data_IF_369804132615
#
_entry.id   IF_369804132615
#
_cell.length_a   1.000
_cell.length_b   1.000
_cell.length_c   1.000
_cell.angle_alpha   90.00
_cell.angle_beta   90.00
_cell.angle_gamma   90.00
#
_symmetry.space_group_name_H-M   'P 1'
#
loop_
_entity.id
_entity.type
_entity.pdbx_description
1 polymer ?
#
# COMPACT_ATOMS: atom_id res chain seq x y z
N UNK A 1 6.01 -4.38 -51.62
CA UNK A 1 6.89 -4.15 -50.81
C UNK A 1 7.04 -2.78 -51.09
N UNK A 2 6.61 -1.84 -50.11
CA UNK A 2 6.87 -0.88 -49.92
C UNK A 2 7.37 -0.63 -48.20
N UNK A 3 9.01 -0.74 -47.96
CA UNK A 3 8.98 -0.94 -46.73
C UNK A 3 9.76 0.08 -46.38
N UNK A 4 9.10 0.77 -45.75
CA UNK A 4 8.67 2.12 -45.23
C UNK A 4 9.29 2.61 -44.14
N UNK A 5 11.02 2.60 -43.77
CA UNK A 5 11.61 3.03 -42.66
C UNK A 5 11.33 4.33 -42.00
N UNK A 6 9.96 4.64 -41.13
CA UNK A 6 9.85 6.03 -40.32
C UNK A 6 10.74 6.07 -39.41
N UNK A 7 11.88 6.49 -39.92
CA UNK A 7 12.26 7.33 -38.55
C UNK A 7 12.42 8.83 -38.44
N UNK A 8 12.01 9.08 -37.09
CA UNK A 8 12.13 10.83 -36.70
C UNK A 8 13.37 11.32 -36.28
N UNK A 9 13.62 11.90 -37.80
CA UNK A 9 15.09 12.89 -37.19
C UNK A 9 14.53 14.27 -36.45
N UNK A 10 15.17 14.55 -35.56
CA UNK A 10 14.82 15.82 -34.70
C UNK A 10 15.68 16.66 -35.50
N UNK A 11 15.20 17.61 -36.17
CA UNK A 11 16.07 19.07 -36.50
C UNK A 11 15.45 20.33 -35.85
N UNK A 12 16.36 20.49 -34.94
CA UNK A 12 16.35 22.02 -33.96
C UNK A 12 15.99 23.17 -34.88
N UNK A 13 15.42 23.84 -34.38
CA UNK A 13 14.58 25.12 -35.01
C UNK A 13 15.94 26.20 -35.01
N UNK A 14 17.37 26.10 -34.16
CA UNK A 14 17.66 27.50 -34.01
C UNK A 14 19.32 27.06 -34.05
N UNK A 15 20.30 27.53 -34.47
CA UNK A 15 21.52 27.19 -34.29
C UNK A 15 21.78 26.94 -32.80
N UNK A 16 21.26 27.85 -32.02
CA UNK A 16 21.87 28.16 -30.67
C UNK A 16 21.62 26.79 -29.94
N UNK A 17 22.03 26.34 -28.90
CA UNK A 17 21.19 25.42 -28.03
C UNK A 17 20.62 25.80 -27.07
N UNK A 18 19.16 25.14 -26.93
CA UNK A 18 18.42 26.41 -25.84
C UNK A 18 19.53 26.01 -24.89
N UNK A 19 19.11 26.60 -23.74
CA UNK A 19 20.04 27.01 -22.24
C UNK A 19 18.95 25.59 -21.32
N UNK A 20 17.73 25.17 -22.03
CA UNK A 20 16.89 24.78 -21.58
C UNK A 20 16.16 23.35 -22.64
N UNK A 21 16.96 22.42 -22.98
CA UNK A 21 16.12 21.47 -23.26
C UNK A 21 15.12 20.85 -22.65
N UNK A 22 13.65 21.02 -23.05
CA UNK A 22 12.25 20.29 -21.99
C UNK A 22 11.60 18.88 -22.93
N UNK A 23 11.97 18.22 -21.76
CA UNK A 23 11.26 16.79 -23.05
C UNK A 23 10.12 16.33 -22.53
N UNK A 24 8.77 16.49 -23.39
CA UNK A 24 7.68 16.50 -23.60
C UNK A 24 7.11 14.96 -23.77
N UNK A 25 6.69 13.90 -23.56
CA UNK A 25 6.09 12.66 -23.28
C UNK A 25 4.73 12.63 -23.14
N UNK A 26 4.20 13.81 -23.07
CA UNK A 26 2.60 13.82 -22.72
C UNK A 26 1.34 12.75 -23.53
N UNK A 27 1.22 11.71 -23.12
CA UNK A 27 0.71 10.43 -23.72
C UNK A 27 0.81 10.12 -24.58
N UNK A 28 2.37 9.37 -24.92
CA UNK A 28 3.29 9.08 -25.27
C UNK A 28 3.19 7.65 -25.53
N UNK A 29 3.21 6.39 -26.21
CA UNK A 29 3.11 5.38 -26.06
C UNK A 29 4.36 4.71 -26.85
N UNK A 30 5.07 3.88 -25.89
CA UNK A 30 5.96 3.02 -26.72
C UNK A 30 6.13 1.80 -26.39
N UNK A 31 6.70 0.82 -27.17
CA UNK A 31 6.52 -0.65 -27.40
C UNK A 31 7.99 -0.50 -26.32
N UNK A 32 9.38 -0.24 -26.65
CA UNK A 32 10.23 -0.54 -24.98
C UNK A 32 11.11 0.62 -24.76
N UNK A 33 11.04 1.21 -24.36
CA UNK A 33 12.46 2.19 -23.47
C UNK A 33 13.75 1.38 -23.55
N UNK A 34 14.40 2.20 -24.12
CA UNK A 34 15.79 2.08 -24.13
C UNK A 34 15.97 3.54 -23.92
N UNK A 35 16.81 3.81 -22.44
CA UNK A 35 17.29 4.82 -21.66
C UNK A 35 18.83 4.59 -21.69
N UNK A 36 19.57 5.97 -21.36
CA UNK A 36 20.80 5.77 -20.19
C UNK A 36 20.14 7.05 -19.39
N UNK A 37 20.99 6.75 -18.04
CA UNK A 37 20.54 7.74 -16.95
C UNK A 37 20.97 9.41 -17.60
N UNK A 38 21.67 9.14 -17.95
CA UNK A 38 22.54 10.24 -18.60
C UNK A 38 21.99 11.30 -20.03
N UNK A 39 21.25 10.36 -20.64
CA UNK A 39 20.64 10.55 -21.71
C UNK A 39 19.55 11.57 -21.68
N UNK A 40 18.86 11.53 -20.41
CA UNK A 40 17.66 12.01 -20.55
C UNK A 40 17.79 13.90 -19.86
N UNK A 41 17.37 15.00 -20.21
CA UNK A 41 17.38 16.00 -19.60
C UNK A 41 16.70 16.38 -18.67
N UNK A 42 17.18 17.72 -18.01
CA UNK A 42 16.69 17.75 -16.36
C UNK A 42 15.19 18.10 -16.07
N UNK A 43 14.37 18.63 -17.02
CA UNK A 43 13.12 18.77 -17.53
C UNK A 43 12.48 17.69 -18.31
N UNK A 44 11.55 16.96 -17.78
CA UNK A 44 10.58 15.91 -18.34
C UNK A 44 9.37 16.30 -18.18
N UNK A 45 8.33 15.92 -18.58
CA UNK A 45 6.55 15.33 -18.33
C UNK A 45 6.41 14.06 -19.20
N UNK A 46 6.04 13.33 -18.53
CA UNK A 46 5.28 12.27 -18.67
C UNK A 46 4.26 11.74 -17.55
N UNK A 47 3.57 12.64 -17.81
CA UNK A 47 2.24 12.47 -18.08
C UNK A 47 1.07 11.78 -18.86
N UNK A 48 0.81 10.17 -18.59
CA UNK A 48 0.23 9.66 -19.81
C UNK A 48 0.72 9.05 -20.60
N UNK A 49 2.72 9.17 -20.11
CA UNK A 49 3.74 8.22 -20.79
C UNK A 49 3.36 6.82 -20.26
N UNK A 50 2.99 6.09 -21.42
CA UNK A 50 3.46 4.54 -21.12
C UNK A 50 4.31 3.66 -22.29
N UNK A 51 4.86 2.50 -21.12
CA UNK A 51 5.61 1.93 -22.45
C UNK A 51 5.30 0.37 -21.69
N UNK A 52 6.00 -0.66 -22.66
CA UNK A 52 5.58 -2.09 -22.11
C UNK A 52 6.73 -3.01 -21.64
N UNK A 53 8.14 -2.32 -22.07
CA UNK A 53 9.04 -3.31 -21.54
C UNK A 53 10.02 -1.89 -21.30
N UNK A 54 11.16 -1.73 -20.25
CA UNK A 54 12.41 -1.89 -19.84
C UNK A 54 13.86 -2.13 -20.91
N UNK A 55 14.11 -1.45 -21.64
CA UNK A 55 15.40 -1.57 -21.85
C UNK A 55 15.43 -2.66 -23.98
N UNK A 56 16.11 -3.20 -24.53
CA UNK A 56 16.02 -3.72 -25.97
C UNK A 56 17.20 -4.51 -26.03
N UNK A 57 16.57 -5.12 -27.19
CA UNK A 57 17.38 -6.30 -27.58
C UNK A 57 19.10 -6.04 -28.05
N UNK A 58 19.53 -5.41 -27.83
CA UNK A 58 20.94 -4.76 -28.48
C UNK A 58 21.48 -4.37 -27.00
N UNK A 59 21.01 -4.10 -26.15
CA UNK A 59 21.45 -3.02 -24.77
C UNK A 59 22.34 -4.82 -24.16
N UNK A 60 23.81 -3.82 -23.67
CA UNK A 60 24.49 -4.66 -23.12
C UNK A 60 24.25 -5.06 -21.67
N UNK A 61 23.73 -4.03 -20.95
CA UNK A 61 23.38 -3.42 -19.72
C UNK A 61 21.81 -3.87 -19.37
N UNK A 62 21.25 -4.88 -18.88
CA UNK A 62 19.39 -5.04 -18.34
C UNK A 62 19.18 -3.36 -17.32
N UNK A 63 18.44 -2.60 -18.19
CA UNK A 63 17.95 -1.51 -17.48
C UNK A 63 16.82 -1.59 -16.08
N UNK A 64 16.49 -3.20 -16.28
CA UNK A 64 15.68 -3.62 -15.16
C UNK A 64 16.25 -3.73 -13.51
N UNK A 65 17.64 -3.48 -13.57
CA UNK A 65 18.53 -4.16 -12.47
C UNK A 65 19.40 -2.91 -11.86
N UNK A 66 19.06 -1.93 -12.45
CA UNK A 66 19.37 -0.31 -11.73
C UNK A 66 18.79 -0.17 -10.40
N UNK A 67 19.83 0.57 -9.94
CA UNK A 67 19.02 0.83 -8.63
C UNK A 67 17.99 1.41 -8.23
N UNK A 68 16.97 1.42 -7.16
CA UNK A 68 15.88 1.59 -7.25
C UNK A 68 16.14 3.77 -7.17
N UNK A 69 17.21 3.92 -6.33
CA UNK A 69 17.12 5.12 -6.27
C UNK A 69 17.58 5.91 -7.55
N UNK A 70 18.33 5.46 -8.99
CA UNK A 70 18.33 6.51 -9.60
C UNK A 70 16.93 6.09 -10.80
N UNK A 71 16.18 4.94 -10.48
CA UNK A 71 14.56 5.31 -10.98
C UNK A 71 13.82 6.65 -10.53
N UNK A 72 14.19 6.77 -9.06
CA UNK A 72 13.58 8.03 -8.38
C UNK A 72 13.99 8.91 -8.64
N UNK A 73 15.27 9.57 -8.81
CA UNK A 73 16.06 10.08 -9.63
C UNK A 73 15.57 10.64 -11.13
N UNK A 74 15.55 10.04 -11.82
CA UNK A 74 15.11 10.10 -13.03
C UNK A 74 13.37 11.01 -13.04
N UNK A 75 12.46 10.05 -12.25
CA UNK A 75 11.59 9.88 -12.05
C UNK A 75 10.55 11.34 -11.23
N UNK A 76 11.98 11.65 -10.59
CA UNK A 76 11.87 12.95 -10.14
C UNK A 76 12.29 14.54 -10.91
N UNK A 77 12.93 14.59 -11.76
CA UNK A 77 12.71 15.20 -12.95
C UNK A 77 11.75 16.08 -13.39
N UNK A 78 10.63 14.88 -12.72
CA UNK A 78 9.32 15.82 -13.17
C UNK A 78 8.57 16.90 -12.60
N UNK A 79 8.72 18.55 -13.05
CA UNK A 79 8.41 19.16 -12.49
C UNK A 79 6.80 19.19 -11.53
N UNK A 80 5.87 18.95 -12.29
CA UNK A 80 4.65 18.29 -12.02
C UNK A 80 4.52 16.56 -11.08
N UNK A 81 4.32 16.58 -10.05
CA UNK A 81 4.16 15.36 -9.53
C UNK A 81 2.99 14.74 -9.64
N UNK A 82 2.94 13.20 -10.53
CA UNK A 82 2.27 12.11 -11.01
C UNK A 82 2.66 11.02 -10.03
N UNK A 83 1.33 10.63 -9.75
CA UNK A 83 1.81 9.00 -9.19
C UNK A 83 1.81 7.68 -10.77
N UNK A 84 0.90 8.59 -11.70
CA UNK A 84 0.94 7.35 -12.78
C UNK A 84 2.16 6.78 -13.28
N UNK A 85 3.22 7.74 -13.91
CA UNK A 85 4.72 7.44 -14.21
C UNK A 85 5.64 6.45 -13.50
N UNK A 86 5.24 6.45 -11.58
CA UNK A 86 5.78 5.70 -10.99
C UNK A 86 4.99 4.33 -11.09
N UNK A 87 3.63 3.95 -10.80
CA UNK A 87 2.90 3.23 -11.33
C UNK A 87 3.08 2.36 -12.67
N UNK A 88 3.63 3.16 -14.16
CA UNK A 88 3.95 2.46 -15.19
C UNK A 88 4.92 1.46 -14.75
N UNK A 89 6.01 2.23 -13.90
CA UNK A 89 7.70 1.79 -14.02
C UNK A 89 7.24 0.39 -13.06
N UNK A 90 6.79 0.38 -11.94
CA UNK A 90 6.59 -0.69 -11.32
C UNK A 90 5.42 -2.02 -11.69
N UNK A 91 4.53 -1.47 -12.68
CA UNK A 91 4.16 -2.49 -13.69
C UNK A 91 5.11 -3.36 -14.60
N UNK A 92 6.23 -2.63 -15.22
CA UNK A 92 6.71 -2.85 -16.38
C UNK A 92 8.14 -3.70 -15.10
N UNK A 93 8.63 -3.61 -14.18
CA UNK A 93 9.64 -4.53 -13.36
C UNK A 93 8.80 -5.45 -12.97
N UNK A 94 7.58 -5.31 -12.63
CA UNK A 94 6.74 -6.50 -11.85
C UNK A 94 6.57 -7.78 -13.01
N UNK A 95 6.48 -7.11 -14.29
CA UNK A 95 6.21 -8.02 -15.36
C UNK A 95 7.43 -8.40 -16.27
N UNK A 96 9.22 -7.88 -15.96
CA UNK A 96 10.13 -8.28 -15.78
C UNK A 96 10.30 -9.16 -14.99
N UNK A 97 9.55 -9.40 -14.08
CA UNK A 97 10.33 -10.19 -12.55
C UNK A 97 10.84 -9.75 -11.56
N UNK A 98 11.04 -8.09 -12.06
CA UNK A 98 11.84 -7.53 -10.77
C UNK A 98 10.29 -6.91 -9.48
N UNK A 99 10.03 -7.82 -9.43
CA UNK A 99 9.00 -7.88 -8.11
C UNK A 99 9.69 -6.73 -7.23
N UNK A 100 11.00 -7.38 -6.66
CA UNK A 100 10.92 -6.33 -5.42
C UNK A 100 11.86 -4.97 -5.95
N UNK A 101 12.43 -4.69 -7.16
CA UNK A 101 12.07 -2.92 -7.63
C UNK A 101 11.14 -2.62 -7.52
N UNK A 102 10.03 -3.36 -7.81
CA UNK A 102 8.80 -2.46 -8.27
C UNK A 102 8.34 -2.49 -6.88
N UNK A 103 8.26 -2.90 -5.70
CA UNK A 103 7.42 -2.83 -4.66
C UNK A 103 8.12 -1.77 -3.71
N UNK A 104 9.76 -1.92 -4.32
CA UNK A 104 10.59 -0.64 -3.60
C UNK A 104 10.46 0.94 -3.76
N UNK A 105 9.77 0.52 -5.53
CA UNK A 105 9.71 2.22 -6.17
C UNK A 105 8.18 2.57 -5.58
N UNK A 106 6.87 1.69 -5.38
CA UNK A 106 5.78 2.37 -5.04
C UNK A 106 6.18 2.46 -3.68
N UNK A 107 6.44 1.75 -2.63
CA UNK A 107 6.81 2.18 -1.63
C UNK A 107 7.43 3.46 -1.06
N UNK A 108 8.48 4.08 -2.06
CA UNK A 108 8.82 5.13 -1.74
C UNK A 108 8.43 6.12 -2.41
N UNK A 109 7.49 6.13 -3.79
CA UNK A 109 6.53 7.21 -3.61
C UNK A 109 5.66 7.57 -2.83
N UNK A 110 4.89 6.17 -2.08
CA UNK A 110 3.85 6.34 -1.46
C UNK A 110 4.17 7.35 0.10
N UNK A 111 5.78 6.56 0.84
CA UNK A 111 6.12 7.35 1.19
C UNK A 111 6.22 9.09 1.32
N UNK A 112 7.02 9.31 0.22
CA UNK A 112 6.46 10.72 -0.32
C UNK A 112 5.50 11.43 -0.21
N UNK A 113 3.99 10.66 -0.68
CA UNK A 113 2.83 11.19 -0.88
C UNK A 113 2.49 11.22 1.13
N UNK A 114 3.05 10.42 1.75
CA UNK A 114 2.36 10.55 3.02
C UNK A 114 3.03 11.68 3.93
N UNK A 115 4.24 12.27 3.48
CA UNK A 115 5.58 13.36 3.94
C UNK A 115 4.07 14.72 3.59
N UNK A 116 3.93 14.75 2.50
CA UNK A 116 2.96 15.61 1.58
C UNK A 116 1.51 15.71 2.31
N UNK A 117 0.76 14.69 3.02
CA UNK A 117 -0.45 14.42 3.45
C UNK A 117 -0.57 14.71 4.35
N UNK A 118 -0.73 16.13 4.83
CA UNK A 118 -1.34 16.62 6.42
C UNK A 118 -3.15 16.17 6.90
N UNK A 119 -3.16 15.84 8.16
CA UNK A 119 -4.24 15.89 9.33
C UNK A 119 -5.00 14.49 9.01
N UNK A 120 -5.94 14.19 9.33
CA UNK A 120 -6.94 12.92 9.06
C UNK A 120 -6.96 12.41 8.21
N UNK A 121 -6.92 12.44 6.88
CA UNK A 121 -5.93 11.51 5.91
C UNK A 121 -4.53 10.94 5.97
N UNK A 122 -4.08 10.96 6.71
CA UNK A 122 -2.79 10.36 7.09
C UNK A 122 -2.93 9.67 8.41
N UNK A 123 -4.11 9.49 9.41
CA UNK A 123 -4.59 8.58 10.04
C UNK A 123 -5.14 7.80 9.38
N UNK A 124 -6.39 8.22 8.67
CA UNK A 124 -6.99 6.97 7.08
C UNK A 124 -6.27 6.41 6.98
N UNK A 125 -5.13 6.84 5.72
CA UNK A 125 -4.37 6.12 5.28
C UNK A 125 -3.15 4.93 6.40
N UNK A 126 -2.92 5.75 7.86
CA UNK A 126 -2.14 4.85 8.59
C UNK A 126 -2.51 3.29 9.17
N UNK A 127 -4.04 3.90 9.33
CA UNK A 127 -4.97 2.81 9.77
C UNK A 127 -5.11 1.77 8.60
N UNK A 128 -5.59 2.22 7.17
CA UNK A 128 -5.26 1.45 6.59
C UNK A 128 -4.36 0.49 6.19
N UNK A 129 -3.12 1.19 6.21
CA UNK A 129 -2.15 0.68 5.97
C UNK A 129 -1.39 -0.39 6.92
N UNK A 130 -2.44 -0.55 7.93
CA UNK A 130 -2.07 -0.95 9.39
C UNK A 130 -3.02 -2.33 9.18
N UNK A 131 -3.71 -2.15 9.05
CA UNK A 131 -5.13 -2.54 8.73
C UNK A 131 -5.41 -3.41 7.58
N UNK A 132 -5.29 -3.26 6.51
CA UNK A 132 -4.97 -3.48 5.02
C UNK A 132 -3.98 -3.83 4.39
N UNK A 133 -2.65 -3.40 4.57
CA UNK A 133 -1.25 -3.80 4.37
C UNK A 133 -1.24 -4.52 2.51
N UNK A 134 -1.22 -3.72 1.49
CA UNK A 134 -0.70 -4.21 0.49
C UNK A 134 -0.85 -5.77 -0.28
N UNK A 135 -1.97 -5.99 -0.56
CA UNK A 135 -2.25 -6.51 -1.79
C UNK A 135 -1.82 -7.45 -2.48
N UNK A 136 -0.99 -8.83 -1.35
CA UNK A 136 -0.87 -10.24 -1.78
C UNK A 136 -1.24 -11.41 -1.10
N UNK A 137 -2.16 -12.00 -1.37
CA UNK A 137 -2.20 -13.26 -0.86
C UNK A 137 -2.26 -14.10 0.42
N UNK A 138 -1.37 -13.53 1.57
CA UNK A 138 -1.33 -14.15 2.79
C UNK A 138 -2.29 -13.12 3.66
N UNK A 139 -2.82 -12.69 3.81
CA UNK A 139 -3.19 -11.56 4.56
C UNK A 139 -4.18 -11.59 5.37
N UNK A 140 -5.49 -12.97 5.34
CA UNK A 140 -6.52 -13.49 6.45
C UNK A 140 -5.42 -13.41 7.83
N UNK A 141 -4.32 -13.80 7.75
CA UNK A 141 -3.87 -14.28 9.05
C UNK A 141 -3.73 -13.07 9.79
N UNK A 142 -3.48 -12.29 9.29
CA UNK A 142 -3.25 -10.63 10.24
C UNK A 142 -4.10 -10.13 10.82
N UNK A 143 -5.89 -10.37 10.46
CA UNK A 143 -7.02 -10.02 11.26
C UNK A 143 -6.85 -10.76 12.43
N UNK A 144 -6.50 -12.13 12.65
CA UNK A 144 -6.22 -13.24 13.52
C UNK A 144 -5.59 -12.51 14.47
N UNK A 145 -3.89 -11.91 14.13
CA UNK A 145 -3.16 -11.30 15.19
C UNK A 145 -4.08 -10.01 15.69
N UNK A 146 -4.43 -9.38 15.19
CA UNK A 146 -5.42 -7.88 15.99
C UNK A 146 -6.57 -8.79 16.20
N UNK A 147 -7.32 -9.93 16.24
CA UNK A 147 -8.59 -9.73 17.38
C UNK A 147 -7.11 -11.00 18.69
N UNK A 148 -6.31 -11.60 17.92
CA UNK A 148 -5.88 -12.32 19.71
C UNK A 148 -4.97 -10.89 20.00
N UNK A 149 -4.60 -9.67 20.00
CA UNK A 149 -3.70 -8.96 20.47
C UNK A 149 -5.37 -8.19 21.19
N UNK A 150 -6.39 -8.32 20.81
CA UNK A 150 -7.62 -7.03 21.03
C UNK A 150 -7.75 -8.10 22.76
N UNK A 151 -8.25 -9.46 22.28
CA UNK A 151 -8.72 -10.40 23.61
C UNK A 151 -7.56 -10.37 24.59
N UNK A 152 -5.90 -10.57 24.69
CA UNK A 152 -4.96 -10.75 25.24
C UNK A 152 -5.01 -8.82 26.23
N UNK A 153 -5.40 -8.07 25.60
CA UNK A 153 -5.69 -6.12 25.62
C UNK A 153 -6.78 -6.61 27.02
N UNK A 154 -7.84 -6.72 26.58
CA UNK A 154 -9.12 -7.20 27.47
C UNK A 154 -8.84 -7.73 28.37
N UNK A 155 -8.04 -9.24 28.06
CA UNK A 155 -7.70 -9.67 29.39
C UNK A 155 -6.78 -8.83 30.47
N UNK A 156 -6.09 -8.40 29.84
CA UNK A 156 -5.01 -7.23 30.69
C UNK A 156 -6.07 -6.33 31.75
N UNK A 157 -6.92 -5.81 30.70
CA UNK A 157 -8.08 -4.82 31.45
C UNK A 157 -8.31 -5.06 32.63
N UNK A 158 -8.98 -6.08 32.45
CA UNK A 158 -9.52 -7.21 33.89
C UNK A 158 -8.96 -7.23 34.96
N UNK A 159 -7.29 -8.07 34.56
CA UNK A 159 -6.72 -8.24 35.52
C UNK A 159 -5.99 -7.08 36.42
N UNK A 160 -6.12 -5.76 35.48
CA UNK A 160 -5.63 -4.70 36.37
C UNK A 160 -6.21 -3.74 37.05
N UNK A 161 -8.27 -3.82 36.61
CA UNK A 161 -8.79 -2.95 36.89
C UNK A 161 -9.54 -3.47 37.81
N UNK A 162 -10.12 -4.53 37.94
CA UNK A 162 -11.00 -5.74 38.18
C UNK A 162 -10.63 -6.26 39.72
N UNK A 163 -11.26 -6.47 40.56
CA UNK A 163 -10.86 -7.01 41.91
C UNK A 163 -10.67 -8.35 42.39
N UNK A 164 -10.09 -9.27 42.67
CA UNK A 164 -9.45 -11.01 42.29
C UNK A 164 -10.54 -11.29 43.01
N UNK A 165 -11.69 -11.08 43.75
CA UNK A 165 -13.12 -11.45 44.07
C UNK A 165 -13.10 -12.31 43.28
N UNK A 166 -13.37 -11.92 42.38
CA UNK A 166 -14.13 -12.62 40.70
C UNK A 166 -13.18 -13.27 39.88
N UNK A 167 -13.31 -14.96 40.07
CA UNK A 167 -12.52 -16.21 39.88
C UNK A 167 -12.11 -15.49 38.43
N UNK A 168 -11.19 -15.25 37.97
CA UNK A 168 -11.08 -14.44 35.98
C UNK A 168 -9.91 -14.98 35.62
N UNK A 169 -8.85 -15.63 36.08
CA UNK A 169 -7.86 -16.02 35.94
C UNK A 169 -7.87 -17.20 34.86
N UNK A 170 -8.77 -18.34 34.92
CA UNK A 170 -9.19 -18.62 33.46
C UNK A 170 -10.51 -18.17 32.30
N UNK A 171 -11.16 -17.30 33.07
CA UNK A 171 -12.47 -16.82 32.56
C UNK A 171 -12.47 -15.52 31.87
N UNK A 172 -11.51 -14.37 32.27
CA UNK A 172 -11.30 -13.49 31.72
C UNK A 172 -10.65 -13.37 30.33
N UNK A 173 -9.90 -14.29 29.76
CA UNK A 173 -9.52 -14.44 28.62
C UNK A 173 -10.69 -15.37 27.70
N UNK A 174 -11.27 -15.85 28.61
CA UNK A 174 -12.63 -16.61 27.60
C UNK A 174 -13.94 -15.32 27.76
N UNK A 175 -13.42 -14.44 28.85
CA UNK A 175 -14.32 -13.47 28.68
C UNK A 175 -14.50 -11.81 27.73
N UNK A 176 -12.97 -11.89 27.32
CA UNK A 176 -12.84 -10.49 26.37
C UNK A 176 -12.66 -11.50 24.80
N UNK A 177 -12.96 -12.92 24.97
CA UNK A 177 -12.62 -13.68 23.61
C UNK A 177 -14.41 -12.96 23.22
N UNK A 178 -15.15 -13.80 24.13
CA UNK A 178 -16.62 -13.58 23.99
C UNK A 178 -17.07 -12.40 23.68
N UNK A 179 -16.68 -11.50 24.33
CA UNK A 179 -17.07 -9.64 23.73
C UNK A 179 -16.71 -9.40 22.76
N UNK A 180 -15.44 -10.16 22.13
CA UNK A 180 -14.90 -9.92 20.35
C UNK A 180 -15.93 -10.39 19.24
N UNK A 181 -16.73 -11.80 19.79
CA UNK A 181 -17.50 -12.31 19.01
C UNK A 181 -18.33 -11.47 18.37
N UNK A 182 -19.03 -11.07 17.27
CA UNK A 182 -20.43 -10.32 17.19
C UNK A 182 -21.34 -10.72 17.64
N UNK A 183 -21.53 -12.67 17.34
CA UNK A 183 -22.83 -13.35 16.67
C UNK A 183 -22.88 -13.91 18.03
N UNK A 184 -21.73 -14.73 18.48
CA UNK A 184 -21.86 -16.08 19.24
C UNK A 184 -21.42 -16.13 20.90
N UNK A 185 -22.02 -15.79 21.67
CA UNK A 185 -22.38 -15.78 22.87
C UNK A 185 -21.39 -17.20 23.14
N UNK A 186 -20.57 -17.51 23.85
CA UNK A 186 -19.86 -18.69 24.57
C UNK A 186 -20.74 -18.84 26.11
N UNK A 187 -21.06 -17.77 26.99
CA UNK A 187 -21.52 -17.74 28.23
C UNK A 187 -22.36 -16.43 28.43
N UNK A 188 -23.51 -16.91 28.55
CA UNK A 188 -24.66 -15.96 28.99
C UNK A 188 -24.39 -15.34 30.46
N UNK A 189 -23.64 -16.38 31.48
CA UNK A 189 -23.19 -15.49 32.54
C UNK A 189 -22.23 -14.41 32.39
N UNK A 190 -21.17 -14.37 31.81
CA UNK A 190 -20.58 -13.05 31.53
C UNK A 190 -21.28 -11.99 31.36
N UNK A 191 -22.63 -12.19 31.00
CA UNK A 191 -23.63 -10.80 30.83
C UNK A 191 -24.25 -10.38 31.75
N UNK A 192 -24.71 -11.57 32.49
CA UNK A 192 -25.66 -11.00 33.53
C UNK A 192 -25.33 -11.26 34.69
N UNK A 193 -24.48 -11.74 35.36
CA UNK A 193 -23.55 -11.87 36.53
C UNK A 193 -22.40 -10.50 37.06
N UNK A 194 -21.90 -10.74 35.71
CA UNK A 194 -20.53 -9.92 35.93
C UNK A 194 -21.01 -8.29 35.95
N UNK A 195 -20.63 -7.65 37.26
CA UNK A 195 -20.77 -6.61 37.64
C UNK A 195 -19.24 -5.67 37.39
N UNK A 196 -19.35 -5.03 36.45
CA UNK A 196 -18.33 -4.15 35.65
C UNK A 196 -17.89 -3.00 36.26
N UNK A 197 -16.99 -2.41 37.01
CA UNK A 197 -17.09 -0.39 37.12
C UNK A 197 -17.34 -0.04 35.75
N UNK A 198 -17.82 1.12 36.00
CA UNK A 198 -18.44 1.88 34.49
C UNK A 198 -17.26 2.13 33.56
N UNK A 199 -16.35 2.57 34.01
CA UNK A 199 -14.93 2.29 33.01
C UNK A 199 -14.55 0.70 32.18
N UNK A 200 -14.36 0.00 32.87
CA UNK A 200 -14.57 -1.39 32.38
C UNK A 200 -15.65 -1.64 31.79
N UNK A 201 -16.58 -0.93 31.97
CA UNK A 201 -18.16 -1.40 31.15
C UNK A 201 -18.11 -1.32 29.69
N UNK A 202 -17.34 0.30 29.73
CA UNK A 202 -17.41 1.02 28.83
C UNK A 202 -16.36 0.73 27.88
N UNK A 203 -15.22 0.26 28.08
CA UNK A 203 -14.28 -0.47 27.45
C UNK A 203 -14.44 -1.64 26.80
N UNK A 204 -15.19 -2.35 27.56
CA UNK A 204 -16.03 -4.13 26.79
C UNK A 204 -17.05 -3.70 25.74
N UNK A 205 -17.77 -2.52 25.96
CA UNK A 205 -18.77 -1.74 24.51
C UNK A 205 -17.79 -1.85 23.57
N UNK A 206 -16.31 -1.09 23.91
CA UNK A 206 -15.86 -0.25 22.57
C UNK A 206 -15.18 -1.70 22.07
N UNK A 207 -15.01 -2.50 22.67
CA UNK A 207 -14.16 -3.58 22.07
C UNK A 207 -15.37 -4.49 21.20
N UNK A 208 -16.11 -4.71 21.76
CA UNK A 208 -17.57 -5.47 20.73
C UNK A 208 -17.65 -4.91 19.77
N UNK A 209 -17.70 -3.38 19.91
CA UNK A 209 -18.07 -2.62 18.44
C UNK A 209 -16.58 -3.25 17.27
N UNK A 210 -14.94 -3.01 18.03
CA UNK A 210 -13.62 -3.52 17.37
C UNK A 210 -14.17 -5.14 16.73
N UNK A 211 -14.52 -5.89 17.39
CA UNK A 211 -14.91 -7.44 17.07
C UNK A 211 -15.86 -7.34 15.42
N UNK A 212 -17.12 -6.47 15.57
CA UNK A 212 -18.02 -6.33 14.62
C UNK A 212 -17.12 -5.64 13.61
N UNK A 213 -16.31 -4.99 13.59
CA UNK A 213 -14.95 -3.96 12.53
C UNK A 213 -14.27 -5.29 12.10
N UNK A 214 -13.89 -6.05 12.97
CA UNK A 214 -12.74 -7.05 12.67
C UNK A 214 -13.31 -8.09 11.69
N UNK A 215 -14.83 -8.78 12.40
CA UNK A 215 -15.64 -9.64 11.51
C UNK A 215 -15.95 -9.26 10.14
N UNK A 216 -16.11 -7.66 9.93
CA UNK A 216 -16.52 -7.25 8.65
C UNK A 216 -15.65 -7.15 7.85
N UNK A 217 -14.34 -6.68 8.36
CA UNK A 217 -13.02 -6.98 7.34
C UNK A 217 -12.70 -8.59 6.87
N UNK A 218 -12.78 -9.51 8.05
CA UNK A 218 -12.47 -10.78 7.62
C UNK A 218 -13.52 -11.27 6.70
N UNK A 219 -15.15 -11.10 6.74
CA UNK A 219 -15.67 -11.03 5.48
C UNK A 219 -15.72 -10.43 4.30
N UNK A 220 -15.15 -9.11 4.41
CA UNK A 220 -14.65 -8.57 3.40
C UNK A 220 -13.51 -9.12 2.59
N UNK A 221 -12.22 -9.66 3.24
CA UNK A 221 -11.22 -10.31 2.99
C UNK A 221 -11.29 -11.58 2.18
N UNK A 222 -12.33 -12.38 2.80
CA UNK A 222 -12.67 -13.84 1.92
C UNK A 222 -14.01 -13.37 1.13
N UNK A 223 -14.28 -12.64 1.02
CA UNK A 223 -15.39 -12.06 -0.09
C UNK A 223 -15.28 -11.85 -1.19
N UNK A 224 -13.69 -11.73 -1.35
CA UNK A 224 -12.67 -11.30 -2.76
C UNK A 224 -12.88 -9.82 -3.10
N UNK A 225 -14.08 -8.98 -2.76
CA UNK A 225 -14.26 -7.74 -2.82
C UNK A 225 -12.79 -7.14 -2.97
N UNK A 226 -11.99 -7.39 -2.43
CA UNK A 226 -10.55 -6.47 -2.49
C UNK A 226 -9.68 -7.08 -3.60
N UNK A 227 -10.06 -8.50 -4.16
CA UNK A 227 -9.83 -8.83 -5.66
C UNK A 227 -10.67 -8.54 -6.34
N UNK A 228 -10.14 -6.94 -6.94
CA UNK A 228 -11.39 -6.69 -7.96
C UNK A 228 -9.64 -5.50 -8.66
N UNK A 229 -9.39 -5.73 -9.60
CA UNK A 229 -9.64 -6.22 -10.83
C UNK A 229 -8.35 -7.04 -11.66
N UNK A 230 -8.22 -8.08 -12.32
CA UNK A 230 -7.53 -9.06 -12.96
C UNK A 230 -6.84 -8.12 -14.35
#
# INVERSE_FOLDING_TARGET
MITGKKSVEWLPDSETRPDQIQLNLHNAQAGALVDSPKSWPDKIELRGFTYRQLGGPMQEDDPSERPVDDFLEWLSRNEIFSFQPYQQLATVLSDAGKSNTANAVLFAVKERERRSATGWRRVGLSILQYGIGYGIGVYTFRVLWWAISVVLFGWGVLCIWEEPQNHWEPIGFWFSLDYLLPIIRLRDTHYETVNLSSVVRLYFYIHQIIGYVLASLLIAALSGIIRAEE
#
